data_IF_597371872568
#
_entry.id   IF_597371872568
#
_cell.length_a   1.000
_cell.length_b   1.000
_cell.length_c   1.000
_cell.angle_alpha   90.00
_cell.angle_beta   90.00
_cell.angle_gamma   90.00
#
_symmetry.space_group_name_H-M   'P 1'
#
loop_
_entity.id
_entity.type
_entity.pdbx_description
1 polymer ?
#
# COMPACT_ATOMS: atom_id res chain seq x y z
N UNK A 1 -1.28 -11.34 2.72
CA UNK A 1 -2.88 -11.01 3.43
C UNK A 1 -2.96 -9.12 3.03
N UNK A 2 -4.01 -8.56 2.99
CA UNK A 2 -3.57 -7.31 2.52
C UNK A 2 -3.77 -6.32 3.73
N UNK A 3 -2.93 -5.29 3.90
CA UNK A 3 -3.05 -4.29 4.60
C UNK A 3 -3.01 -2.98 4.52
N UNK A 4 -3.73 -2.37 5.28
CA UNK A 4 -3.89 -0.83 5.17
C UNK A 4 -2.38 0.24 4.75
N UNK A 5 -2.27 0.80 4.29
CA UNK A 5 -1.07 1.76 3.66
C UNK A 5 -0.30 2.42 4.67
N UNK A 6 -0.95 2.69 5.92
CA UNK A 6 -0.34 2.73 7.41
C UNK A 6 0.28 1.62 7.93
N UNK A 7 0.11 0.32 7.86
CA UNK A 7 0.16 -0.66 8.39
C UNK A 7 1.10 -1.48 7.42
N UNK A 8 1.54 -1.38 5.76
CA UNK A 8 2.49 -1.68 5.24
C UNK A 8 3.33 -0.69 5.27
N UNK A 9 3.25 0.42 4.78
CA UNK A 9 4.03 2.12 5.63
C UNK A 9 5.41 1.19 6.57
N UNK A 10 4.45 0.83 7.92
CA UNK A 10 5.37 0.74 9.35
C UNK A 10 5.93 -0.30 8.63
N UNK A 11 5.34 -1.73 8.46
CA UNK A 11 6.80 -2.74 8.06
C UNK A 11 7.26 -2.89 7.11
N UNK A 12 7.00 -1.92 5.67
CA UNK A 12 8.36 -1.49 4.84
C UNK A 12 9.56 -0.66 5.64
N UNK A 13 9.08 0.05 6.75
CA UNK A 13 9.89 1.15 7.66
C UNK A 13 10.06 2.66 6.82
N UNK A 14 8.93 2.52 5.90
CA UNK A 14 8.77 3.52 4.35
C UNK A 14 7.30 4.87 5.29
N UNK A 15 7.55 6.18 4.50
CA UNK A 15 6.55 7.21 4.56
C UNK A 15 5.42 6.47 3.82
N UNK A 16 4.39 6.50 4.12
CA UNK A 16 3.57 5.96 3.33
C UNK A 16 2.95 7.01 2.13
N UNK A 17 3.64 8.29 1.80
CA UNK A 17 3.58 8.65 0.35
C UNK A 17 4.75 7.93 -0.20
N UNK A 18 5.62 7.58 0.20
CA UNK A 18 6.80 6.74 -0.49
C UNK A 18 6.04 5.63 -1.20
N UNK A 19 5.21 4.98 -0.36
CA UNK A 19 4.32 3.39 -0.07
C UNK A 19 3.28 4.06 -1.60
N UNK A 20 3.04 5.04 -1.59
CA UNK A 20 1.53 5.37 -2.35
C UNK A 20 2.47 5.79 -4.03
N UNK A 21 3.34 6.65 -3.89
CA UNK A 21 4.63 6.68 -5.08
C UNK A 21 4.22 4.96 -5.62
N UNK A 22 5.06 4.06 -4.68
CA UNK A 22 5.72 2.72 -5.50
C UNK A 22 4.20 1.78 -6.03
N UNK A 23 2.99 2.05 -5.32
CA UNK A 23 1.94 1.85 -5.82
C UNK A 23 1.32 2.52 -7.13
N UNK A 24 1.61 3.01 -7.52
CA UNK A 24 1.47 4.26 -8.34
C UNK A 24 2.50 4.15 -9.63
N UNK A 25 3.22 4.00 -9.06
CA UNK A 25 4.60 3.33 -9.98
C UNK A 25 4.53 1.58 -10.60
N UNK A 26 3.96 1.07 -9.71
CA UNK A 26 3.50 -0.51 -9.71
C UNK A 26 4.83 -1.21 -9.22
N UNK A 27 5.05 -0.62 -7.94
CA UNK A 27 6.54 -1.53 -7.71
C UNK A 27 6.06 -2.45 -6.51
N UNK A 28 4.89 -1.99 -5.92
CA UNK A 28 3.94 -2.98 -5.36
C UNK A 28 2.52 -3.37 -5.75
N UNK A 29 2.42 -4.50 -4.78
CA UNK A 29 0.64 -5.12 -5.36
C UNK A 29 -0.13 -4.42 -4.58
N UNK A 30 -1.53 -3.87 -5.07
CA UNK A 30 -2.05 -3.37 -4.15
C UNK A 30 -3.41 -3.68 -5.54
N UNK A 31 -4.49 -3.65 -3.81
CA UNK A 31 -6.03 -3.93 -4.17
C UNK A 31 -6.72 -2.78 -3.91
N UNK A 32 -7.70 -2.69 -4.72
CA UNK A 32 -8.63 -1.56 -4.29
C UNK A 32 -10.23 -2.72 -3.76
N UNK A 33 -10.22 -2.19 -2.43
CA UNK A 33 -11.44 -2.62 -1.83
C UNK A 33 -12.78 -2.40 -2.70
N UNK A 34 -14.05 -2.76 -2.79
CA UNK A 34 -15.36 -2.27 -3.69
C UNK A 34 -15.78 -1.27 -2.33
N UNK A 35 -15.31 -0.71 -1.24
CA UNK A 35 -15.21 0.61 -0.93
C UNK A 35 -14.14 1.62 -1.32
N UNK A 36 -13.56 1.51 -2.33
CA UNK A 36 -12.91 2.34 -2.50
C UNK A 36 -11.20 2.70 -1.81
N UNK A 37 -10.53 1.82 -0.97
CA UNK A 37 -9.77 1.93 -0.21
C UNK A 37 -8.56 1.35 -0.75
N UNK A 38 -7.46 1.59 -0.83
CA UNK A 38 -6.19 0.97 -1.52
C UNK A 38 -5.68 -0.06 0.04
N UNK A 39 -5.77 -1.13 -0.79
CA UNK A 39 -4.86 -2.36 0.42
C UNK A 39 -3.31 -2.65 -0.18
N UNK A 40 -2.53 -2.81 0.88
CA UNK A 40 -1.43 -2.90 0.02
C UNK A 40 -0.72 -4.53 0.36
N UNK A 41 0.11 -5.08 -0.65
CA UNK A 41 0.15 -6.92 -0.37
C UNK A 41 1.96 -6.26 0.16
N UNK A 42 2.25 -6.71 1.50
CA UNK A 42 3.58 -6.93 1.77
C UNK A 42 3.51 -8.24 3.19
#
# INVERSE_FOLDING_TARGET
MYIPSREAAKRLGCHPCTLRKWADAGKIPHIRTSSGQRRYEC
#
